data_IF_877884521656
#
_entry.id   IF_877884521656
#
_cell.length_a   1.000
_cell.length_b   1.000
_cell.length_c   1.000
_cell.angle_alpha   90.00
_cell.angle_beta   90.00
_cell.angle_gamma   90.00
#
_symmetry.space_group_name_H-M   'P 1'
#
loop_
_entity.id
_entity.type
_entity.pdbx_description
1 polymer ?
#
# COMPACT_ATOMS: atom_id res chain seq x y z
N UNK A 1 67.20 23.59 -72.63
CA UNK A 1 67.65 23.60 -71.16
C UNK A 1 66.03 23.53 -70.69
N UNK A 2 65.40 22.68 -70.01
CA UNK A 2 64.38 22.45 -69.75
C UNK A 2 64.67 22.33 -67.99
N UNK A 3 63.90 23.16 -67.31
CA UNK A 3 63.41 23.39 -65.89
C UNK A 3 61.88 22.86 -65.79
N UNK A 4 62.19 21.47 -65.07
CA UNK A 4 61.05 21.13 -64.51
C UNK A 4 60.55 21.35 -62.78
N UNK A 5 59.60 21.87 -62.87
CA UNK A 5 59.14 22.53 -61.27
C UNK A 5 57.77 21.27 -60.93
N UNK A 6 58.79 21.00 -60.13
CA UNK A 6 57.47 20.19 -58.86
C UNK A 6 56.93 20.64 -57.87
N UNK A 7 55.63 20.32 -58.17
CA UNK A 7 54.51 21.16 -57.29
C UNK A 7 54.57 19.94 -56.38
N UNK A 8 54.79 20.61 -54.63
CA UNK A 8 54.38 19.48 -53.75
C UNK A 8 53.05 19.94 -53.20
N UNK A 9 52.14 19.10 -53.18
CA UNK A 9 50.60 18.95 -52.82
C UNK A 9 50.59 19.21 -51.22
N UNK A 10 50.71 19.80 -50.24
CA UNK A 10 50.28 19.55 -48.81
C UNK A 10 48.83 19.18 -48.72
N UNK A 11 48.48 17.67 -48.60
CA UNK A 11 47.47 17.77 -48.00
C UNK A 11 46.93 17.58 -46.46
N UNK A 12 46.25 18.95 -46.07
CA UNK A 12 46.01 19.13 -45.15
C UNK A 12 44.96 18.23 -44.05
N UNK A 13 45.48 17.18 -43.34
CA UNK A 13 44.57 16.22 -42.45
C UNK A 13 44.03 17.26 -41.58
N UNK A 14 42.71 17.11 -41.31
CA UNK A 14 41.66 18.26 -40.96
C UNK A 14 41.65 16.77 -39.53
N UNK A 15 42.18 17.68 -38.53
CA UNK A 15 42.10 16.64 -36.66
C UNK A 15 40.67 16.76 -36.92
N UNK A 16 39.95 16.09 -36.56
CA UNK A 16 38.56 15.91 -35.96
C UNK A 16 38.82 16.17 -34.39
N UNK A 17 38.17 17.52 -33.98
CA UNK A 17 38.55 17.48 -32.49
C UNK A 17 37.52 16.45 -31.93
N UNK A 18 37.98 15.79 -31.34
CA UNK A 18 37.13 14.81 -30.54
C UNK A 18 36.18 15.92 -29.43
N UNK A 19 35.13 16.00 -29.44
CA UNK A 19 34.25 16.58 -28.62
C UNK A 19 34.13 15.76 -26.94
N UNK A 20 34.72 16.12 -26.14
CA UNK A 20 34.83 15.89 -24.58
C UNK A 20 33.32 15.40 -24.47
N UNK A 21 32.74 14.43 -24.15
CA UNK A 21 31.36 13.96 -23.75
C UNK A 21 31.20 14.93 -23.22
N UNK A 22 29.57 15.01 -23.17
CA UNK A 22 29.01 16.19 -22.04
C UNK A 22 28.82 15.37 -20.65
N UNK A 23 28.95 16.31 -19.25
CA UNK A 23 29.06 15.44 -18.34
C UNK A 23 27.63 15.04 -18.05
N UNK A 24 27.24 13.38 -17.92
CA UNK A 24 26.10 13.37 -17.75
C UNK A 24 24.94 14.02 -16.43
N UNK A 25 23.83 14.02 -16.54
CA UNK A 25 22.83 14.68 -15.60
C UNK A 25 22.55 13.67 -14.58
N UNK A 26 22.70 13.97 -13.07
CA UNK A 26 22.16 13.05 -11.67
C UNK A 26 21.15 12.37 -12.10
N UNK A 27 20.05 13.06 -13.05
CA UNK A 27 19.29 11.61 -13.73
C UNK A 27 19.69 10.57 -14.65
N UNK A 28 20.78 10.70 -15.72
CA UNK A 28 20.93 9.53 -16.30
C UNK A 28 22.36 9.18 -15.71
N UNK A 29 23.15 9.35 -14.34
CA UNK A 29 23.22 8.39 -13.37
C UNK A 29 22.38 7.82 -12.73
N UNK A 30 21.99 8.12 -12.17
CA UNK A 30 20.71 7.16 -11.47
C UNK A 30 19.79 6.36 -12.25
N UNK A 31 19.75 6.66 -13.33
CA UNK A 31 19.23 5.94 -14.72
C UNK A 31 20.11 4.54 -14.86
N UNK A 32 21.41 4.69 -14.74
CA UNK A 32 22.01 3.65 -15.44
C UNK A 32 22.33 2.35 -13.95
N UNK A 33 22.55 3.23 -12.47
CA UNK A 33 22.85 2.45 -11.46
C UNK A 33 21.68 1.13 -11.34
N UNK A 34 20.32 2.04 -12.08
CA UNK A 34 19.02 1.45 -11.76
C UNK A 34 19.25 0.52 -13.18
N UNK A 35 19.46 0.38 -13.74
CA UNK A 35 19.89 -0.29 -14.81
C UNK A 35 20.90 -1.00 -14.99
N UNK A 36 21.65 -1.39 -13.96
CA UNK A 36 23.07 -2.09 -13.84
C UNK A 36 22.57 -2.94 -12.53
N UNK A 37 21.82 -2.02 -11.57
CA UNK A 37 21.11 -3.40 -10.59
C UNK A 37 20.24 -4.06 -11.06
N UNK A 38 19.74 -3.71 -12.13
CA UNK A 38 18.47 -4.68 -13.02
C UNK A 38 18.85 -5.52 -13.33
N UNK A 39 19.60 -5.45 -14.16
CA UNK A 39 20.68 -6.52 -14.68
C UNK A 39 21.55 -7.53 -14.08
N UNK A 40 22.12 -6.97 -12.62
CA UNK A 40 22.37 -7.93 -11.52
C UNK A 40 21.68 -8.79 -10.85
N UNK A 41 20.10 -8.37 -10.69
CA UNK A 41 19.14 -9.18 -9.95
C UNK A 41 18.75 -9.90 -10.80
N UNK A 42 18.76 -9.90 -12.35
CA UNK A 42 18.08 -10.90 -12.98
C UNK A 42 17.92 -12.30 -13.25
N UNK A 43 19.52 -12.48 -13.10
CA UNK A 43 19.52 -14.14 -12.60
C UNK A 43 18.77 -14.71 -10.99
N UNK A 44 18.31 -13.71 -10.36
CA UNK A 44 17.65 -13.96 -8.80
C UNK A 44 16.05 -13.83 -9.24
N UNK A 45 15.57 -13.83 -10.85
CA UNK A 45 14.48 -13.31 -10.90
C UNK A 45 13.37 -14.44 -9.92
N UNK A 46 12.30 -13.70 -9.03
CA UNK A 46 11.45 -14.99 -8.28
C UNK A 46 10.33 -14.99 -9.05
N UNK A 47 10.11 -16.81 -9.37
CA UNK A 47 9.41 -17.35 -10.00
C UNK A 47 7.56 -17.06 -8.53
N UNK A 48 7.24 -16.02 -10.10
CA UNK A 48 5.66 -15.63 -9.23
C UNK A 48 4.28 -16.49 -10.05
N UNK A 49 3.26 -16.66 -9.53
CA UNK A 49 2.40 -17.07 -10.10
C UNK A 49 0.97 -16.05 -10.03
N UNK A 50 1.10 -15.05 -11.07
CA UNK A 50 0.28 -13.93 -11.17
C UNK A 50 -1.14 -14.22 -11.63
N UNK A 51 -1.90 -14.51 -10.57
CA UNK A 51 -3.80 -15.01 -10.93
C UNK A 51 -4.39 -14.02 -11.81
N UNK A 52 -4.23 -13.07 -10.98
CA UNK A 52 -5.30 -11.80 -12.19
C UNK A 52 -4.26 -10.15 -11.84
N UNK A 53 -4.63 -9.36 -12.74
CA UNK A 53 -4.18 -7.81 -12.61
C UNK A 53 -5.56 -6.62 -12.94
N UNK A 54 -5.58 -5.66 -12.09
CA UNK A 54 -6.42 -5.05 -12.34
C UNK A 54 -5.93 -3.32 -12.37
N UNK A 55 -6.16 -2.68 -12.81
CA UNK A 55 -5.95 -1.41 -13.45
C UNK A 55 -6.65 -0.36 -12.76
N UNK A 56 -6.37 0.59 -11.57
CA UNK A 56 -6.86 1.36 -10.72
C UNK A 56 -7.12 2.40 -10.90
N UNK A 57 -7.85 3.25 -10.44
CA UNK A 57 -7.15 5.05 -9.99
C UNK A 57 -6.08 4.84 -8.52
N UNK A 58 -5.24 5.57 -8.12
CA UNK A 58 -4.04 5.64 -7.41
C UNK A 58 -4.69 4.98 -5.89
N UNK A 59 -5.86 5.70 -5.59
CA UNK A 59 -6.83 6.52 -4.72
C UNK A 59 -7.71 4.90 -4.23
N UNK A 60 -7.26 4.66 -4.96
CA UNK A 60 -8.82 3.01 -4.92
C UNK A 60 -8.06 1.62 -4.85
N UNK A 61 -6.59 1.84 -4.52
CA UNK A 61 -5.95 1.04 -4.88
C UNK A 61 -5.98 -0.13 -3.48
N UNK A 62 -6.23 0.99 -2.27
CA UNK A 62 -5.85 0.30 -0.79
C UNK A 62 -7.85 -0.99 -0.95
N UNK A 63 -8.98 -0.07 -1.59
CA UNK A 63 -10.07 -0.75 -1.41
C UNK A 63 -10.03 -2.08 -2.35
N UNK A 64 -9.39 -2.09 -3.66
CA UNK A 64 -9.11 -3.36 -4.59
C UNK A 64 -8.40 -4.95 -3.74
N UNK A 65 -8.12 -4.29 -2.57
CA UNK A 65 -7.28 -5.55 -1.53
C UNK A 65 -8.44 -6.19 -0.61
N UNK A 66 -8.25 -7.10 -1.45
CA UNK A 66 -9.31 -8.10 -0.02
C UNK A 66 -8.63 -8.32 1.14
N UNK A 67 -8.46 -7.68 1.92
CA UNK A 67 -7.95 -8.47 3.33
C UNK A 67 -9.11 -8.50 4.01
N UNK A 68 -8.42 -9.40 4.94
CA UNK A 68 -9.26 -10.60 5.68
C UNK A 68 -9.48 -9.60 7.37
N UNK A 69 -10.13 -9.22 7.74
CA UNK A 69 -10.14 -9.04 8.95
C UNK A 69 -8.81 -9.51 9.82
N UNK A 70 -8.43 -10.55 9.62
CA UNK A 70 -7.63 -11.29 10.52
C UNK A 70 -6.15 -10.54 10.18
N UNK A 71 -5.75 -10.23 9.06
CA UNK A 71 -4.88 -9.68 8.52
C UNK A 71 -4.52 -7.73 9.10
N UNK A 72 -6.01 -7.89 9.36
CA UNK A 72 -5.45 -5.98 9.49
C UNK A 72 -6.32 -5.52 8.72
N UNK A 73 -5.26 -3.73 8.81
CA UNK A 73 -6.04 -2.77 7.72
C UNK A 73 -5.01 -2.10 7.20
N UNK A 74 -5.07 -1.63 5.54
CA UNK A 74 -4.16 -0.34 5.90
C UNK A 74 -4.96 0.68 5.64
N UNK A 75 -4.90 2.17 6.16
CA UNK A 75 -5.89 2.94 6.58
C UNK A 75 -5.10 4.49 6.61
N UNK A 76 -5.51 5.40 5.87
CA UNK A 76 -4.75 6.64 5.42
C UNK A 76 -4.81 7.56 7.14
N UNK A 77 -3.53 8.04 7.50
CA UNK A 77 -3.09 8.55 9.17
C UNK A 77 -4.08 9.48 9.57
N UNK A 78 -4.55 10.37 9.03
CA UNK A 78 -5.36 11.22 8.88
C UNK A 78 -7.14 10.70 9.44
N UNK A 79 -7.07 9.45 8.58
CA UNK A 79 -8.41 9.07 8.57
C UNK A 79 -8.46 8.26 10.20
N UNK A 80 -7.40 7.99 10.13
CA UNK A 80 -7.05 6.89 11.50
C UNK A 80 -6.92 7.42 12.62
N UNK A 81 -6.44 8.69 12.93
CA UNK A 81 -5.69 9.07 14.44
C UNK A 81 -6.74 10.74 14.40
N UNK A 82 -7.21 10.82 13.11
CA UNK A 82 -8.08 12.48 12.93
C UNK A 82 -7.43 13.35 12.87
N UNK A 83 -6.12 13.15 12.70
CA UNK A 83 -4.98 14.14 12.37
C UNK A 83 -4.31 14.62 11.25
N UNK A 84 -4.36 15.80 10.63
CA UNK A 84 -4.02 16.09 9.54
C UNK A 84 -2.25 16.69 9.57
N UNK A 85 -1.84 15.77 10.29
CA UNK A 85 0.01 16.19 10.28
C UNK A 85 0.48 15.56 8.90
N UNK A 86 0.37 14.01 8.44
CA UNK A 86 0.73 13.37 7.59
C UNK A 86 -0.31 12.97 6.61
N UNK A 87 -0.38 13.85 5.80
CA UNK A 87 -1.74 13.50 5.07
C UNK A 87 -1.52 12.43 3.48
N UNK A 88 0.28 11.84 3.52
CA UNK A 88 0.05 10.85 2.27
C UNK A 88 0.60 10.05 3.48
N UNK A 89 0.95 9.41 4.33
CA UNK A 89 1.25 8.70 5.38
C UNK A 89 0.19 7.72 5.50
N UNK A 90 0.29 5.82 5.18
CA UNK A 90 -0.86 5.22 5.75
C UNK A 90 -0.35 4.31 6.72
N UNK A 91 -1.02 4.10 7.50
CA UNK A 91 -1.38 3.43 8.91
C UNK A 91 -1.96 1.62 8.50
N UNK A 92 -0.26 0.94 8.74
CA UNK A 92 -1.38 -0.38 9.44
C UNK A 92 -1.45 -0.76 10.74
N UNK A 93 -2.55 -1.45 10.63
CA UNK A 93 -3.51 -1.77 11.89
C UNK A 93 -3.37 -3.13 12.28
N UNK A 94 -3.01 -3.82 13.03
CA UNK A 94 -3.40 -5.51 12.66
C UNK A 94 -4.37 -6.01 13.10
N UNK A 95 -4.83 -7.58 13.10
CA UNK A 95 -6.11 -7.92 13.32
C UNK A 95 -6.67 -7.92 14.36
N UNK A 96 -5.88 -7.91 15.56
CA UNK A 96 -6.31 -7.53 16.98
C UNK A 96 -6.64 -6.09 17.53
N UNK A 97 -6.55 -5.43 16.13
CA UNK A 97 -6.90 -4.02 16.59
C UNK A 97 -5.87 -3.17 17.66
N UNK A 98 -4.89 -3.75 18.10
CA UNK A 98 -4.38 -3.00 19.59
C UNK A 98 -2.80 -2.72 19.00
N UNK A 99 -2.41 -3.17 17.67
CA UNK A 99 -0.80 -2.60 17.08
C UNK A 99 -0.96 -1.80 15.87
N UNK A 100 -0.52 -0.62 16.14
CA UNK A 100 -0.19 -0.04 14.86
C UNK A 100 1.07 0.74 14.51
N UNK A 101 1.42 0.83 12.84
CA UNK A 101 2.61 0.88 12.24
C UNK A 101 2.59 2.13 11.17
N UNK A 102 3.50 3.33 11.46
CA UNK A 102 3.21 3.88 10.70
C UNK A 102 4.70 5.01 10.44
N UNK A 103 5.20 5.57 9.10
CA UNK A 103 5.96 6.14 9.07
C UNK A 103 6.07 8.08 8.91
N UNK A 104 6.03 8.62 9.65
CA UNK A 104 7.07 9.97 9.88
C UNK A 104 7.64 10.17 8.62
N UNK A 105 7.54 11.18 7.82
CA UNK A 105 8.61 11.92 6.81
C UNK A 105 8.98 13.37 6.60
N UNK A 106 10.12 13.57 6.73
CA UNK A 106 10.89 14.77 7.20
C UNK A 106 10.00 15.40 6.11
N UNK A 107 10.91 17.08 6.06
CA UNK A 107 10.67 17.94 4.56
C UNK A 107 12.15 17.53 3.43
N UNK A 108 13.16 16.78 4.37
CA UNK A 108 14.48 16.10 3.75
C UNK A 108 13.94 14.61 2.78
N UNK A 109 12.65 14.09 3.32
CA UNK A 109 12.83 13.37 2.53
C UNK A 109 13.36 11.97 3.75
N UNK A 110 13.61 12.18 4.85
CA UNK A 110 14.18 11.27 5.88
C UNK A 110 12.97 10.87 6.99
N UNK A 111 12.99 9.73 6.62
CA UNK A 111 11.74 8.90 7.33
C UNK A 111 12.48 7.96 8.44
N UNK A 112 11.01 7.88 9.40
CA UNK A 112 10.99 7.40 10.60
C UNK A 112 9.74 6.23 10.85
N UNK A 113 10.39 5.04 11.45
CA UNK A 113 9.07 4.30 11.15
C UNK A 113 8.91 4.00 12.96
N UNK A 114 7.42 4.19 13.50
CA UNK A 114 6.97 4.04 14.33
C UNK A 114 5.93 3.13 14.88
N UNK A 115 5.57 2.27 15.89
CA UNK A 115 4.56 1.87 16.05
C UNK A 115 4.16 2.45 17.30
N UNK A 116 2.42 2.26 17.49
CA UNK A 116 2.04 2.59 18.80
C UNK A 116 1.03 0.81 19.02
N UNK A 117 0.92 0.62 20.37
CA UNK A 117 0.05 -0.24 21.15
C UNK A 117 -1.36 0.31 21.93
N UNK A 118 -1.96 -0.16 21.76
CA UNK A 118 -3.44 0.14 22.39
C UNK A 118 -3.73 -0.71 23.94
N UNK A 119 -3.72 0.17 24.83
CA UNK A 119 -4.26 -0.17 25.96
C UNK A 119 -5.59 0.35 26.36
N UNK A 120 -6.47 -0.24 27.17
CA UNK A 120 -7.80 -0.08 27.67
C UNK A 120 -8.49 1.11 26.38
N UNK A 121 -8.53 0.88 25.10
CA UNK A 121 -9.16 1.61 24.09
C UNK A 121 -7.94 3.02 23.90
N UNK A 122 -6.45 3.28 24.26
CA UNK A 122 -5.86 4.35 24.09
C UNK A 122 -4.71 3.96 23.59
N UNK A 123 -4.56 4.36 22.26
CA UNK A 123 -3.32 4.05 21.66
C UNK A 123 -1.96 5.07 22.85
N UNK A 124 -1.48 4.26 22.72
CA UNK A 124 0.14 4.85 23.26
C UNK A 124 1.15 6.12 22.81
N UNK A 125 1.93 6.58 23.42
CA UNK A 125 2.81 7.56 22.74
C UNK A 125 3.46 6.97 21.69
N UNK A 126 4.09 7.38 20.35
CA UNK A 126 4.53 6.82 19.66
C UNK A 126 5.97 6.17 19.66
N UNK A 127 6.38 4.65 19.18
CA UNK A 127 7.70 4.45 19.85
C UNK A 127 8.47 4.22 18.54
N UNK A 128 9.03 4.64 18.23
CA UNK A 128 10.32 4.54 17.02
C UNK A 128 11.09 3.02 16.94
N UNK A 129 10.96 2.97 15.99
CA UNK A 129 11.36 0.92 15.60
C UNK A 129 12.63 1.37 15.24
N UNK A 130 13.34 1.12 15.73
CA UNK A 130 14.70 0.88 15.54
C UNK A 130 15.71 -0.01 14.48
N UNK A 131 16.83 0.18 13.31
CA UNK A 131 17.21 -1.10 12.88
C UNK A 131 16.56 -0.93 11.48
N UNK A 132 15.59 0.00 10.91
CA UNK A 132 15.30 0.52 9.52
C UNK A 132 16.48 1.20 8.88
N UNK A 133 17.45 1.15 8.24
CA UNK A 133 18.58 1.42 7.38
C UNK A 133 18.16 3.02 7.30
N UNK A 134 19.52 3.58 7.99
CA UNK A 134 19.42 5.10 7.79
C UNK A 134 19.30 5.78 6.45
N UNK A 135 19.52 4.85 5.03
CA UNK A 135 19.18 5.28 3.42
C UNK A 135 18.05 5.31 3.06
N UNK A 136 17.19 4.83 3.28
CA UNK A 136 15.83 4.81 3.15
C UNK A 136 14.96 5.96 3.43
N UNK A 137 14.81 6.89 1.93
CA UNK A 137 14.02 7.84 2.12
C UNK A 137 12.23 7.19 1.93
N UNK A 138 11.21 8.30 2.40
CA UNK A 138 9.62 8.39 1.87
C UNK A 138 9.24 6.43 2.30
N UNK A 139 9.36 6.75 3.63
CA UNK A 139 8.98 5.10 3.95
C UNK A 139 7.61 5.01 4.09
N UNK A 140 6.84 4.39 3.78
CA UNK A 140 5.12 4.02 3.50
C UNK A 140 4.64 2.73 3.14
N UNK A 141 3.67 2.46 3.68
CA UNK A 141 2.72 1.23 3.36
C UNK A 141 3.21 0.59 3.87
N UNK A 142 2.94 0.65 5.41
CA UNK A 142 3.38 -0.67 6.16
C UNK A 142 2.65 -2.14 6.08
N UNK A 143 3.29 -3.00 6.12
CA UNK A 143 2.46 -4.16 6.70
C UNK A 143 3.20 -5.12 7.01
N UNK A 144 2.56 -5.60 8.26
CA UNK A 144 3.05 -6.79 8.98
C UNK A 144 2.17 -8.31 8.93
N UNK A 145 3.14 -9.57 8.15
CA UNK A 145 2.44 -10.80 7.98
C UNK A 145 1.57 -10.91 9.41
N UNK A 146 0.65 -12.21 9.53
CA UNK A 146 -0.15 -12.49 10.59
C UNK A 146 0.49 -13.05 11.81
N UNK A 147 1.69 -13.53 11.73
CA UNK A 147 2.33 -14.44 12.07
C UNK A 147 3.31 -13.03 12.91
N UNK A 148 3.32 -11.81 12.73
CA UNK A 148 3.79 -10.84 13.23
C UNK A 148 5.56 -10.56 13.10
N UNK A 149 6.27 -11.38 12.49
CA UNK A 149 7.37 -11.38 12.29
C UNK A 149 7.77 -11.09 11.00
N UNK A 150 7.23 -11.29 10.31
CA UNK A 150 7.85 -10.35 9.06
C UNK A 150 6.91 -9.24 8.41
N UNK A 151 7.87 -8.34 7.99
CA UNK A 151 7.31 -7.16 7.76
C UNK A 151 7.56 -6.42 6.58
N UNK A 152 6.47 -5.83 6.04
CA UNK A 152 6.90 -5.25 4.47
C UNK A 152 6.34 -3.52 4.49
N UNK A 153 7.37 -2.98 3.71
CA UNK A 153 7.26 -1.59 3.49
C UNK A 153 7.98 -0.95 1.94
N UNK A 154 7.09 0.03 1.23
CA UNK A 154 7.48 0.73 0.45
C UNK A 154 8.58 1.74 1.00
N UNK A 155 9.91 2.07 0.20
CA UNK A 155 10.88 2.96 0.01
C UNK A 155 11.28 3.92 -1.15
N UNK A 156 11.61 4.63 -0.82
CA UNK A 156 13.28 5.32 -1.94
C UNK A 156 14.64 5.05 -1.20
N UNK A 157 15.40 4.45 -2.07
CA UNK A 157 16.62 3.93 -1.51
C UNK A 157 17.31 4.54 -2.36
N UNK A 158 18.88 4.89 -2.54
CA UNK A 158 19.92 5.13 -3.37
C UNK A 158 20.32 3.74 -4.52
N UNK A 159 19.83 2.75 -3.96
CA UNK A 159 20.30 1.79 -4.48
C UNK A 159 19.19 1.00 -4.98
N UNK A 160 18.28 1.01 -5.10
CA UNK A 160 16.92 0.70 -5.45
C UNK A 160 16.67 1.01 -6.80
N UNK A 161 15.81 -0.04 -7.37
CA UNK A 161 15.32 -0.44 -8.55
C UNK A 161 14.38 1.10 -9.41
N UNK A 162 13.49 1.82 -8.32
CA UNK A 162 12.61 2.18 -9.14
C UNK A 162 12.58 3.49 -8.38
N UNK A 163 11.48 4.42 -7.82
CA UNK A 163 10.88 5.72 -7.30
C UNK A 163 10.77 4.75 -5.87
N UNK A 164 9.59 4.05 -5.76
CA UNK A 164 9.12 3.58 -4.58
C UNK A 164 9.69 1.81 -5.21
N UNK A 165 10.43 1.29 -4.09
CA UNK A 165 10.69 -0.39 -3.95
C UNK A 165 10.21 -0.98 -2.71
N UNK A 166 9.56 -1.90 -2.96
CA UNK A 166 9.25 -3.02 -1.54
C UNK A 166 10.28 -3.10 -1.26
N UNK A 167 10.29 -3.57 0.25
CA UNK A 167 11.25 -3.78 1.13
C UNK A 167 10.84 -4.80 2.48
N UNK A 168 11.11 -6.07 2.60
CA UNK A 168 11.00 -6.78 3.61
C UNK A 168 12.14 -6.91 5.14
N UNK A 169 11.58 -7.30 5.77
CA UNK A 169 12.21 -7.21 6.71
C UNK A 169 11.61 -8.34 7.87
N UNK A 170 12.36 -8.68 8.91
CA UNK A 170 12.03 -9.94 9.85
C UNK A 170 12.26 -9.02 11.59
N UNK A 171 10.87 -9.26 12.25
CA UNK A 171 11.34 -8.60 13.99
C UNK A 171 12.36 -9.88 14.45
N UNK A 172 12.93 -9.68 15.36
CA UNK A 172 13.90 -10.05 16.12
C UNK A 172 13.46 -10.15 17.39
N UNK A 173 12.67 -10.73 18.20
CA UNK A 173 12.11 -10.98 19.39
C UNK A 173 13.26 -11.08 20.33
N UNK A 174 14.22 -11.29 20.28
CA UNK A 174 15.23 -11.96 21.32
C UNK A 174 16.03 -10.21 21.56
N UNK A 175 16.20 -9.25 20.44
CA UNK A 175 17.06 -8.71 20.52
C UNK A 175 15.94 -7.53 20.50
N UNK A 176 14.55 -7.55 20.24
CA UNK A 176 13.44 -6.46 20.66
C UNK A 176 13.69 -5.19 18.98
N UNK A 177 13.96 -5.77 17.99
CA UNK A 177 14.31 -5.02 16.60
C UNK A 177 14.45 -5.56 15.31
N UNK A 178 14.28 -4.55 14.23
CA UNK A 178 14.32 -5.63 12.92
C UNK A 178 15.19 -5.60 12.37
N UNK A 179 15.55 -6.55 12.15
CA UNK A 179 16.43 -6.81 11.45
C UNK A 179 17.15 -6.10 10.14
N UNK A 180 17.91 -6.24 9.52
CA UNK A 180 18.18 -4.99 8.26
C UNK A 180 17.56 -5.51 6.91
N UNK A 181 16.79 -4.52 6.57
CA UNK A 181 15.70 -4.91 5.34
C UNK A 181 16.26 -4.83 4.00
N UNK A 182 16.12 -5.91 3.34
CA UNK A 182 16.41 -6.77 1.88
C UNK A 182 15.19 -5.84 0.72
N UNK A 183 15.59 -5.47 -0.21
CA UNK A 183 14.94 -5.05 -1.29
C UNK A 183 14.14 -6.58 -1.51
N UNK A 184 12.73 -6.62 -2.11
CA UNK A 184 12.10 -8.02 -2.45
C UNK A 184 12.47 -8.44 -3.64
N UNK A 185 13.12 -7.44 -4.72
CA UNK A 185 13.69 -7.72 -5.88
C UNK A 185 12.84 -8.30 -6.92
N UNK A 186 13.28 -8.46 -8.19
CA UNK A 186 12.15 -8.63 -9.42
C UNK A 186 11.59 -10.68 -9.26
N UNK A 187 10.19 -9.98 -9.59
CA UNK A 187 9.78 -9.13 -10.93
C UNK A 187 9.20 -8.21 -9.65
N UNK A 188 8.63 -7.99 -8.54
CA UNK A 188 7.91 -7.35 -7.66
C UNK A 188 8.30 -5.98 -8.01
N UNK A 189 9.34 -5.49 -7.49
CA UNK A 189 10.29 -4.29 -7.96
C UNK A 189 10.74 -4.56 -9.59
N UNK A 190 10.45 -3.16 -9.84
CA UNK A 190 10.65 -2.70 -10.98
C UNK A 190 11.38 -1.51 -11.06
N UNK A 191 11.59 -0.63 -12.63
CA UNK A 191 12.16 1.04 -12.73
C UNK A 191 11.19 1.77 -12.42
N UNK A 192 9.68 1.47 -11.72
CA UNK A 192 8.72 2.26 -11.49
C UNK A 192 8.22 2.95 -10.12
N UNK A 193 7.35 3.32 -10.18
CA UNK A 193 6.92 2.72 -7.87
C UNK A 193 6.55 1.45 -8.24
N UNK A 194 6.79 0.74 -6.78
CA UNK A 194 6.22 -0.79 -6.37
C UNK A 194 5.89 -0.46 -5.02
N UNK A 195 4.70 -0.61 -4.58
CA UNK A 195 4.44 -0.32 -3.19
C UNK A 195 2.89 -1.05 -2.91
N UNK A 196 2.57 -1.14 -1.29
CA UNK A 196 1.51 -1.65 -1.00
C UNK A 196 1.62 -3.26 -1.40
N UNK A 197 2.84 -4.09 -0.74
CA UNK A 197 2.93 -4.99 -0.76
C UNK A 197 1.70 -5.87 0.43
N UNK A 198 0.93 -6.93 0.12
CA UNK A 198 0.37 -7.46 1.06
C UNK A 198 0.27 -8.87 1.42
N UNK A 199 0.31 -10.00 1.88
CA UNK A 199 0.50 -11.35 2.18
C UNK A 199 -0.51 -11.89 3.07
N UNK A 200 -1.46 -12.65 2.55
CA UNK A 200 -2.53 -13.64 3.04
C UNK A 200 -1.55 -14.62 3.15
N UNK A 201 -1.37 -15.22 4.03
CA UNK A 201 -0.79 -16.52 3.88
C UNK A 201 -1.74 -17.58 4.38
N UNK A 202 -2.65 -17.68 5.21
CA UNK A 202 -3.99 -18.73 5.42
C UNK A 202 -4.35 -18.60 4.01
N UNK A 203 -4.33 -18.10 3.25
CA UNK A 203 -5.23 -17.74 1.85
C UNK A 203 -4.14 -18.62 0.79
N UNK A 204 -2.68 -18.19 1.45
CA UNK A 204 -1.73 -18.13 0.20
C UNK A 204 -1.81 -17.40 -0.94
N UNK A 205 -2.12 -15.87 -0.80
CA UNK A 205 -2.65 -15.17 -1.89
C UNK A 205 -1.67 -13.66 -1.18
N UNK A 206 -1.20 -12.96 -2.26
CA UNK A 206 -0.07 -11.80 -2.24
C UNK A 206 -0.92 -10.72 -3.26
N UNK A 207 -0.83 -9.48 -2.72
CA UNK A 207 -0.93 -8.25 -3.72
C UNK A 207 0.16 -7.76 -3.54
N UNK A 208 0.47 -6.87 -5.01
CA UNK A 208 1.15 -5.35 -5.19
C UNK A 208 0.57 -4.44 -5.62
N UNK A 209 0.60 -3.29 -5.56
CA UNK A 209 0.71 -2.18 -6.29
C UNK A 209 1.88 -1.50 -7.50
N UNK A 210 1.86 -1.37 -8.41
CA UNK A 210 2.97 -0.92 -9.47
C UNK A 210 2.54 0.59 -10.14
N UNK A 211 2.71 1.09 -10.70
CA UNK A 211 3.18 2.23 -11.43
C UNK A 211 3.77 1.95 -13.20
N UNK A 212 4.06 0.38 -13.21
CA UNK A 212 4.81 0.19 -14.18
C UNK A 212 3.88 0.00 -15.32
N UNK A 213 4.02 0.95 -16.61
CA UNK A 213 3.61 0.97 -17.80
C UNK A 213 1.75 1.80 -18.09
N UNK A 214 1.60 2.08 -16.34
CA UNK A 214 0.25 3.17 -16.61
C UNK A 214 0.28 4.70 -17.06
N UNK A 215 -0.89 4.92 -16.96
CA UNK A 215 -0.69 6.70 -17.04
C UNK A 215 -0.76 6.97 -15.92
N UNK A 216 -0.14 8.72 -15.56
CA UNK A 216 -0.23 9.42 -14.66
C UNK A 216 -2.01 9.31 -14.04
N UNK A 217 -1.59 8.55 -12.38
CA UNK A 217 -3.09 8.48 -11.37
C UNK A 217 -3.70 7.27 -11.23
N UNK A 218 -3.10 6.76 -12.03
CA UNK A 218 -3.46 4.49 -12.51
C UNK A 218 -2.25 4.04 -11.47
N UNK A 219 -2.71 2.90 -11.12
CA UNK A 219 -1.85 1.37 -10.57
C UNK A 219 -2.49 0.80 -11.73
N UNK A 220 -1.89 -0.37 -11.38
CA UNK A 220 -1.86 -1.68 -11.58
C UNK A 220 -1.90 -2.68 -9.89
N UNK A 221 -2.88 -3.17 -9.70
CA UNK A 221 -2.85 -4.36 -9.02
C UNK A 221 -2.60 -6.05 -9.50
N UNK A 222 -1.78 -6.30 -8.96
CA UNK A 222 -1.14 -7.47 -9.19
C UNK A 222 -1.48 -8.36 -8.24
N UNK A 223 -2.60 -9.57 -8.31
CA UNK A 223 -2.97 -10.99 -7.20
C UNK A 223 -1.90 -11.94 -7.56
N UNK A 224 -1.36 -12.54 -6.59
CA UNK A 224 -0.09 -13.75 -6.61
C UNK A 224 -1.13 -14.24 -5.87
N UNK A 225 -0.93 -15.82 -6.51
CA UNK A 225 -0.99 -17.13 -5.77
C UNK A 225 0.47 -17.59 -5.27
N UNK A 226 0.34 -17.76 -3.88
CA UNK A 226 1.65 -17.62 -3.21
C UNK A 226 2.27 -18.93 -3.36
N UNK A 227 3.47 -19.79 -3.21
CA UNK A 227 3.93 -20.65 -3.43
C UNK A 227 4.80 -21.47 -1.97
N UNK A 228 4.71 -22.47 -1.82
CA UNK A 228 4.77 -22.89 -0.27
C UNK A 228 6.61 -22.14 0.24
N UNK A 229 7.01 -22.45 -0.86
CA UNK A 229 8.75 -21.99 -0.64
C UNK A 229 8.55 -20.59 -1.92
N UNK A 230 10.02 -19.60 -1.54
CA UNK A 230 10.38 -18.64 -2.54
C UNK A 230 11.05 -19.80 -3.72
N UNK A 231 11.03 -19.38 -4.97
CA UNK A 231 11.56 -20.16 -5.72
C UNK A 231 12.10 -19.19 -7.15
N UNK A 232 13.36 -19.45 -8.06
CA UNK A 232 13.67 -18.29 -8.92
C UNK A 232 13.51 -19.02 -9.71
N UNK A 233 13.21 -18.06 -10.93
CA UNK A 233 13.90 -18.89 -12.43
C UNK A 233 14.87 -19.42 -12.92
N UNK A 234 15.55 -21.06 -13.14
CA UNK A 234 16.47 -20.89 -13.29
C UNK A 234 17.15 -20.52 -14.18
N UNK A 235 17.91 -19.40 -14.55
CA UNK A 235 18.42 -18.58 -15.29
C UNK A 235 19.19 -19.81 -16.97
N UNK A 236 19.55 -20.90 -16.38
CA UNK A 236 20.21 -21.33 -17.61
C UNK A 236 19.29 -21.71 -18.40
N UNK A 237 17.75 -21.82 -18.22
CA UNK A 237 17.11 -22.36 -18.89
C UNK A 237 16.08 -21.69 -19.17
N UNK A 238 16.34 -20.09 -19.51
CA UNK A 238 15.94 -19.13 -20.33
C UNK A 238 16.91 -18.19 -20.99
N UNK A 239 16.18 -17.64 -22.06
CA UNK A 239 17.55 -16.53 -22.67
C UNK A 239 17.03 -15.26 -22.52
N UNK A 240 18.47 -14.55 -22.07
CA UNK A 240 18.46 -13.07 -21.56
C UNK A 240 16.54 -12.47 -21.56
N UNK A 241 16.21 -12.69 -22.64
CA UNK A 241 15.08 -11.68 -23.45
C UNK A 241 13.57 -12.34 -22.65
N UNK A 242 14.03 -13.70 -23.10
CA UNK A 242 12.70 -14.42 -22.22
C UNK A 242 12.93 -13.92 -20.42
N UNK A 243 13.57 -13.91 -19.57
CA UNK A 243 13.82 -13.86 -18.20
C UNK A 243 13.82 -12.34 -17.99
N UNK A 244 14.31 -11.29 -19.28
CA UNK A 244 13.75 -9.78 -18.69
C UNK A 244 12.24 -9.93 -19.39
N UNK A 245 11.14 -10.23 -20.27
CA UNK A 245 10.05 -10.42 -19.84
C UNK A 245 9.36 -10.99 -18.46
N UNK A 246 9.87 -12.23 -17.68
CA UNK A 246 9.61 -12.54 -16.88
C UNK A 246 9.90 -11.00 -15.67
N UNK A 247 11.10 -10.92 -15.48
CA UNK A 247 11.43 -10.01 -14.63
C UNK A 247 10.79 -8.34 -14.13
N UNK A 248 9.90 -8.22 -15.86
CA UNK A 248 9.29 -6.93 -15.76
C UNK A 248 7.43 -7.52 -16.17
N UNK A 249 7.43 -8.64 -15.79
CA UNK A 249 5.79 -9.18 -15.87
C UNK A 249 5.21 -8.22 -17.06
N UNK A 250 5.75 -8.88 -18.27
CA UNK A 250 5.36 -8.27 -19.61
C UNK A 250 3.91 -8.97 -19.96
N UNK A 251 3.54 -9.74 -19.62
CA UNK A 251 2.73 -10.60 -20.21
C UNK A 251 2.19 -11.57 -18.57
N UNK A 252 1.42 -11.29 -17.46
CA UNK A 252 0.98 -12.57 -16.33
C UNK A 252 0.98 -14.15 -17.26
N UNK A 253 0.47 -14.04 -18.22
CA UNK A 253 0.31 -15.23 -18.98
C UNK A 253 1.81 -15.58 -18.53
N UNK A 254 2.76 -15.53 -18.85
CA UNK A 254 4.10 -16.59 -19.05
C UNK A 254 4.17 -16.63 -17.73
N UNK A 255 3.84 -16.44 -16.29
CA UNK A 255 4.08 -16.81 -14.97
C UNK A 255 3.22 -17.99 -14.59
N UNK A 256 2.49 -18.58 -15.54
CA UNK A 256 1.26 -19.37 -15.56
C UNK A 256 1.85 -20.86 -15.63
N UNK A 257 1.93 -21.75 -14.76
CA UNK A 257 2.14 -23.43 -14.89
C UNK A 257 0.94 -23.71 -15.57
N UNK A 258 -0.31 -23.40 -15.59
CA UNK A 258 -1.11 -23.95 -16.71
C UNK A 258 -2.63 -23.05 -16.27
N UNK A 259 -3.45 -23.48 -17.21
CA UNK A 259 -4.48 -22.13 -17.78
C UNK A 259 -5.39 -22.76 -16.55
N UNK A 260 -5.51 -23.77 -16.14
CA UNK A 260 -6.95 -24.74 -15.07
C UNK A 260 -6.19 -24.61 -13.56
N UNK A 261 -4.80 -24.29 -13.25
CA UNK A 261 -4.39 -23.82 -12.23
C UNK A 261 -4.51 -22.32 -11.81
N UNK A 262 -4.62 -21.46 -12.69
CA UNK A 262 -5.11 -20.40 -12.89
C UNK A 262 -6.65 -19.88 -12.16
N UNK A 263 -7.55 -21.06 -13.11
CA UNK A 263 -8.72 -20.92 -12.96
C UNK A 263 -9.47 -20.98 -11.81
N UNK A 264 -8.44 -22.26 -10.59
CA UNK A 264 -8.93 -22.40 -9.59
C UNK A 264 -8.67 -21.55 -8.77
N UNK A 265 -7.63 -20.86 -8.88
CA UNK A 265 -6.89 -19.35 -7.91
C UNK A 265 -8.07 -18.75 -7.97
N UNK A 266 -8.47 -18.24 -9.27
CA UNK A 266 -9.58 -17.60 -9.38
C UNK A 266 -10.94 -17.39 -8.27
N UNK A 267 -11.45 -19.05 -8.60
CA UNK A 267 -12.35 -19.43 -7.81
C UNK A 267 -12.19 -19.38 -6.12
N UNK A 268 -11.15 -19.52 -5.66
CA UNK A 268 -10.79 -19.30 -4.08
C UNK A 268 -10.68 -17.83 -4.06
N UNK A 269 -10.18 -17.48 -4.96
CA UNK A 269 -9.77 -15.47 -4.62
C UNK A 269 -11.58 -15.38 -4.90
N UNK A 270 -12.19 -15.54 -5.61
CA UNK A 270 -13.71 -15.23 -5.67
C UNK A 270 -14.21 -15.44 -4.19
N UNK A 271 -14.15 -16.34 -3.85
CA UNK A 271 -15.14 -17.42 -2.93
C UNK A 271 -14.14 -16.52 -1.16
N UNK A 272 -12.76 -15.91 -1.34
CA UNK A 272 -12.59 -15.56 -0.14
C UNK A 272 -12.43 -14.13 -0.08
N UNK A 273 -12.83 -13.52 -1.21
CA UNK A 273 -13.68 -12.12 -1.09
C UNK A 273 -14.78 -12.14 -0.95
N UNK A 274 -15.54 -13.00 -1.25
CA UNK A 274 -17.13 -13.28 -0.76
C UNK A 274 -17.00 -13.10 1.24
N UNK A 275 -15.98 -14.12 1.79
CA UNK A 275 -16.26 -14.13 2.94
C UNK A 275 -15.77 -13.21 3.69
N UNK A 276 -14.46 -12.23 3.31
CA UNK A 276 -14.24 -11.37 3.51
C UNK A 276 -15.12 -10.25 3.82
N UNK A 277 -16.02 -9.92 2.48
CA UNK A 277 -16.87 -9.01 2.68
C UNK A 277 -18.05 -9.35 4.02
N UNK A 278 -18.31 -10.54 3.92
CA UNK A 278 -19.50 -11.23 4.77
C UNK A 278 -18.76 -10.99 6.32
N UNK A 279 -17.48 -11.23 6.50
CA UNK A 279 -16.82 -10.73 7.73
C UNK A 279 -16.89 -9.35 8.07
N UNK A 280 -16.38 -8.79 7.42
CA UNK A 280 -16.67 -6.99 7.84
C UNK A 280 -17.65 -6.54 8.08
N UNK A 281 -19.07 -6.93 7.37
CA UNK A 281 -20.52 -6.63 7.23
C UNK A 281 -20.94 -7.35 9.13
N UNK A 282 -20.40 -8.05 9.09
CA UNK A 282 -20.66 -8.92 10.38
C UNK A 282 -19.70 -8.25 11.20
N UNK A 283 -18.96 -8.02 11.32
CA UNK A 283 -17.79 -7.35 12.59
C UNK A 283 -18.42 -5.45 12.53
N UNK A 284 -18.57 -5.21 11.16
CA UNK A 284 -19.44 -3.57 11.65
C UNK A 284 -20.45 -3.22 12.32
N UNK A 285 -21.49 -5.07 12.61
CA UNK A 285 -22.69 -4.78 13.18
C UNK A 285 -22.40 -5.63 14.32
N UNK A 286 -21.35 -5.80 14.76
CA UNK A 286 -20.70 -6.51 16.07
C UNK A 286 -21.30 -5.25 17.36
N UNK A 287 -21.56 -5.43 18.22
CA UNK A 287 -21.95 -4.32 19.07
C UNK A 287 -21.10 -4.59 20.33
N UNK A 288 -19.72 -4.46 20.87
CA UNK A 288 -19.20 -4.18 22.27
C UNK A 288 -19.61 -3.38 23.44
N UNK A 289 -20.48 -4.26 24.08
CA UNK A 289 -20.53 -3.58 25.06
C UNK A 289 -19.75 -3.25 26.38
N UNK A 290 -19.00 -4.29 26.57
CA UNK A 290 -17.63 -4.17 27.58
C UNK A 290 -16.67 -5.51 27.13
N UNK A 291 -15.86 -5.86 27.88
CA UNK A 291 -14.48 -6.60 27.74
C UNK A 291 -14.99 -8.27 27.86
N UNK A 292 -16.33 -8.24 28.04
CA UNK A 292 -16.86 -9.68 27.93
C UNK A 292 -17.79 -9.71 27.99
N UNK A 293 -19.18 -8.66 26.63
CA UNK A 293 -20.05 -8.80 26.40
C UNK A 293 -19.94 -7.88 25.23
N UNK A 294 -20.15 -8.97 23.88
CA UNK A 294 -20.70 -8.44 22.51
C UNK A 294 -21.59 -8.96 21.93
N UNK A 295 -22.36 -7.90 21.29
CA UNK A 295 -23.58 -8.24 20.70
C UNK A 295 -23.59 -8.08 19.39
N UNK A 296 -23.63 -9.02 18.39
CA UNK A 296 -24.06 -9.31 17.10
C UNK A 296 -25.11 -9.35 16.10
N UNK A 297 -26.20 -9.29 16.95
CA UNK A 297 -27.48 -8.45 16.05
C UNK A 297 -28.30 -8.04 17.39
N UNK A 298 -29.15 -7.06 16.82
CA UNK A 298 -30.27 -6.62 17.58
C UNK A 298 -31.27 -6.91 18.62
N UNK A 299 -31.56 -8.61 18.45
CA UNK A 299 -31.99 -9.55 19.19
C UNK A 299 -31.42 -9.91 20.66
N UNK A 300 -30.40 -9.42 20.44
CA UNK A 300 -28.95 -9.69 21.66
C UNK A 300 -29.00 -9.05 22.41
N UNK A 301 -29.43 -7.35 22.59
CA UNK A 301 -29.58 -6.68 23.42
C UNK A 301 -31.11 -6.83 24.37
N UNK A 302 -30.49 -6.58 25.48
CA UNK A 302 -31.47 -7.16 26.74
C UNK A 302 -32.38 -6.02 26.76
N UNK A 303 -32.38 -4.65 26.88
CA UNK A 303 -33.32 -3.45 26.69
C UNK A 303 -33.94 -3.23 25.80
N UNK A 304 -35.09 -3.12 25.36
CA UNK A 304 -35.72 -2.73 24.46
C UNK A 304 -35.50 -1.74 23.76
N UNK A 305 -35.33 -0.39 24.85
CA UNK A 305 -34.38 1.12 24.77
C UNK A 305 -33.11 0.74 24.06
N UNK A 306 -32.34 -0.49 24.43
CA UNK A 306 -30.88 -0.65 23.63
C UNK A 306 -30.97 -1.15 22.46
N UNK A 307 -32.29 -1.76 21.82
CA UNK A 307 -32.21 -2.29 20.29
C UNK A 307 -32.89 -0.75 19.61
N UNK A 308 -33.79 0.16 20.47
CA UNK A 308 -34.06 1.12 19.52
C UNK A 308 -32.65 2.31 19.31
N UNK A 309 -31.91 1.91 20.20
CA UNK A 309 -30.91 3.24 20.34
C UNK A 309 -29.90 2.67 19.12
N UNK A 310 -29.89 1.14 19.33
CA UNK A 310 -29.14 0.66 18.24
C UNK A 310 -29.28 0.94 17.03
N UNK A 311 -30.81 0.47 16.14
CA UNK A 311 -31.13 0.78 14.82
C UNK A 311 -30.95 2.27 14.67
N UNK A 312 -30.63 3.57 15.60
CA UNK A 312 -30.37 4.76 15.40
C UNK A 312 -28.78 4.91 14.94
N UNK A 313 -28.27 4.15 15.92
CA UNK A 313 -26.67 3.74 15.67
C UNK A 313 -26.55 3.70 14.46
N UNK A 314 -26.85 2.53 13.99
CA UNK A 314 -26.71 2.03 12.09
C UNK A 314 -27.51 2.97 11.43
N UNK A 315 -28.20 3.57 11.42
CA UNK A 315 -28.58 4.83 11.03
C UNK A 315 -27.67 5.67 10.53
N UNK A 316 -27.29 6.11 12.25
CA UNK A 316 -25.87 7.55 12.23
C UNK A 316 -24.98 6.73 10.63
N UNK A 317 -24.40 5.39 10.76
CA UNK A 317 -22.97 4.86 10.48
C UNK A 317 -23.32 4.69 8.80
N UNK A 318 -24.94 4.46 8.78
CA UNK A 318 -25.04 4.31 7.00
C UNK A 318 -24.77 5.89 6.31
N UNK A 319 -25.21 7.15 7.25
CA UNK A 319 -25.03 8.17 7.12
C UNK A 319 -23.84 8.71 6.54
N UNK A 320 -23.18 8.36 7.58
CA UNK A 320 -21.98 9.00 8.00
C UNK A 320 -20.85 8.52 6.72
N UNK A 321 -21.39 7.07 6.19
CA UNK A 321 -20.48 6.51 5.07
C UNK A 321 -20.83 7.63 3.88
N UNK A 322 -22.16 7.59 3.64
CA UNK A 322 -22.59 8.44 2.73
C UNK A 322 -22.27 9.57 2.38
N UNK A 323 -21.96 10.52 3.59
CA UNK A 323 -21.46 11.57 3.98
C UNK A 323 -19.89 11.41 3.21
N UNK A 324 -19.29 10.72 3.80
CA UNK A 324 -17.74 10.21 3.62
C UNK A 324 -17.84 10.45 1.98
N UNK A 325 -18.12 9.35 1.33
CA UNK A 325 -18.49 9.09 -0.02
C UNK A 325 -18.72 10.10 -0.98
N UNK A 326 -19.55 11.55 -0.38
CA UNK A 326 -19.78 12.36 -1.23
C UNK A 326 -18.73 13.64 -0.74
N UNK A 327 -18.31 13.55 0.13
CA UNK A 327 -17.14 14.23 0.86
C UNK A 327 -15.75 14.21 -0.08
N UNK A 328 -15.49 12.82 -0.88
CA UNK A 328 -14.62 12.63 -1.53
C UNK A 328 -14.43 12.92 -3.21
N UNK A 329 -15.84 12.77 -3.15
CA UNK A 329 -16.58 12.79 -5.19
C UNK A 329 -15.97 14.48 -4.76
N UNK A 330 -16.64 15.41 -3.90
CA UNK A 330 -16.87 16.94 -3.53
C UNK A 330 -14.73 17.32 -3.85
N UNK A 331 -13.98 16.64 -2.90
CA UNK A 331 -12.81 16.79 -2.93
C UNK A 331 -11.71 16.66 -4.54
N UNK A 332 -12.36 15.45 -4.92
CA UNK A 332 -11.75 15.39 -6.41
C UNK A 332 -12.39 16.08 -7.01
N UNK A 333 -13.47 16.95 -7.41
CA UNK A 333 -14.14 17.41 -7.74
C UNK A 333 -13.40 19.04 -7.96
N UNK A 334 -13.09 19.26 -6.74
CA UNK A 334 -12.60 20.73 -6.31
C UNK A 334 -10.79 21.07 -6.86
N UNK A 335 -10.57 20.13 -7.45
CA UNK A 335 -9.01 19.82 -8.11
C UNK A 335 -9.10 20.26 -9.31
N UNK A 336 -10.08 19.80 -9.69
CA UNK A 336 -10.75 20.26 -11.63
C UNK A 336 -11.41 21.61 -11.55
N UNK A 337 -12.45 22.61 -10.80
CA UNK A 337 -12.91 23.61 -10.77
C UNK A 337 -12.38 24.83 -10.40
N UNK A 338 -12.48 26.20 -10.98
CA UNK A 338 -12.04 27.30 -10.57
C UNK A 338 -13.13 28.42 -10.53
N UNK A 339 -12.94 29.27 -10.22
CA UNK A 339 -13.93 31.19 -9.54
C UNK A 339 -15.20 30.81 -9.01
N UNK A 340 -16.09 30.68 -9.29
CA UNK A 340 -17.11 30.98 -8.83
C UNK A 340 -17.85 29.59 -8.07
N UNK A 341 -17.35 29.02 -9.16
CA UNK A 341 -17.81 27.13 -8.73
C UNK A 341 -16.63 26.67 -7.89
N UNK A 342 -15.92 26.94 -7.64
CA UNK A 342 -14.80 26.86 -6.35
C UNK A 342 -15.58 27.59 -5.34
N UNK A 343 -15.78 28.37 -5.07
CA UNK A 343 -15.88 28.75 -3.97
C UNK A 343 -17.66 28.01 -3.25
N UNK A 344 -18.66 27.81 -4.26
CA UNK A 344 -19.44 26.86 -4.15
C UNK A 344 -19.14 25.74 -3.68
N UNK A 345 -18.35 25.36 -4.32
CA UNK A 345 -18.10 23.61 -3.75
C UNK A 345 -17.50 23.86 -2.25
N UNK A 346 -16.40 24.84 -2.27
CA UNK A 346 -15.86 25.02 -0.59
C UNK A 346 -17.47 25.09 0.45
N UNK A 347 -18.09 25.77 0.14
CA UNK A 347 -19.53 25.38 1.05
C UNK A 347 -20.13 24.94 1.08
N UNK A 348 -20.71 23.61 0.37
CA UNK A 348 -20.73 22.28 0.44
C UNK A 348 -19.62 21.68 1.05
N UNK A 349 -18.72 21.15 0.87
CA UNK A 349 -17.13 20.37 1.02
C UNK A 349 -17.27 21.07 2.54
N UNK A 350 -17.56 22.09 3.17
CA UNK A 350 -17.54 22.57 4.56
C UNK A 350 -19.11 22.49 5.23
N UNK A 351 -20.31 22.29 4.50
CA UNK A 351 -21.26 21.60 5.09
C UNK A 351 -21.56 20.31 5.62
N UNK A 352 -20.57 19.54 4.52
CA UNK A 352 -20.52 18.07 4.63
C UNK A 352 -19.37 17.80 5.79
N UNK A 353 -18.69 18.56 6.05
CA UNK A 353 -17.75 18.36 7.04
C UNK A 353 -18.26 18.49 7.93
N UNK A 354 -19.25 19.57 8.38
CA UNK A 354 -19.98 20.08 10.11
C UNK A 354 -21.09 18.68 9.82
N UNK A 355 -21.58 17.92 8.62
CA UNK A 355 -22.51 16.83 9.16
C UNK A 355 -22.03 15.90 9.37
N UNK A 356 -20.66 15.10 8.96
CA UNK A 356 -19.91 14.43 9.04
C UNK A 356 -19.44 14.48 10.74
N UNK A 357 -18.99 15.86 11.67
CA UNK A 357 -18.89 15.78 12.94
C UNK A 357 -19.70 15.45 13.57
N UNK A 358 -21.06 16.24 13.23
CA UNK A 358 -22.47 15.90 13.67
C UNK A 358 -22.46 14.21 13.88
N UNK A 359 -22.41 13.64 13.00
CA UNK A 359 -22.70 12.00 13.10
C UNK A 359 -21.93 11.48 13.63
N UNK A 360 -20.97 11.30 13.65
CA UNK A 360 -19.79 10.98 14.41
C UNK A 360 -19.80 11.08 15.93
N UNK A 361 -20.50 12.44 15.97
CA UNK A 361 -20.71 12.58 17.66
C UNK A 361 -21.89 11.86 18.25
N UNK A 362 -22.89 12.04 17.52
CA UNK A 362 -24.09 11.17 17.53
C UNK A 362 -24.14 9.69 17.69
N UNK A 363 -22.89 8.83 16.51
CA UNK A 363 -22.88 7.87 16.92
C UNK A 363 -22.00 7.54 18.33
N UNK A 364 -20.98 8.55 18.69
CA UNK A 364 -20.26 8.14 19.75
C UNK A 364 -21.23 8.45 20.83
N UNK A 365 -22.31 9.25 20.85
CA UNK A 365 -23.27 9.27 22.00
C UNK A 365 -24.18 8.15 22.40
N UNK A 366 -24.54 7.91 20.76
CA UNK A 366 -25.44 6.87 20.85
C UNK A 366 -24.79 5.18 21.31
N UNK A 367 -23.70 4.96 20.93
CA UNK A 367 -22.41 4.08 22.10
C UNK A 367 -22.16 4.00 22.72
N UNK A 368 -22.05 5.33 23.82
CA UNK A 368 -22.22 4.97 24.86
C UNK A 368 -23.47 4.80 25.99
N UNK A 369 -24.53 5.86 25.72
CA UNK A 369 -25.76 5.18 26.35
C UNK A 369 -26.53 3.82 26.11
N UNK A 370 -26.08 3.07 25.44
CA UNK A 370 -26.54 1.91 24.59
C UNK A 370 -25.73 1.09 25.52
N UNK A 371 -24.02 1.32 25.81
CA UNK A 371 -23.69 0.97 26.85
C UNK A 371 -23.78 0.91 28.44
N UNK A 372 -24.11 2.06 28.76
CA UNK A 372 -24.91 2.33 30.22
C UNK A 372 -25.80 1.72 30.51
N UNK A 373 -26.80 1.26 29.49
CA UNK A 373 -28.36 0.55 29.93
C UNK A 373 -27.66 -0.56 29.87
N UNK A 374 -26.93 -1.17 29.12
CA UNK A 374 -26.80 -2.85 29.13
C UNK A 374 -25.71 -3.37 29.73
N UNK A 375 -24.95 -2.56 30.76
CA UNK A 375 -23.93 -2.83 31.97
C UNK A 375 -24.80 -3.13 32.81
N UNK A 376 -25.77 -1.49 33.17
CA UNK A 376 -26.49 -1.44 34.39
C UNK A 376 -27.47 -2.77 34.59
N UNK A 377 -28.27 -3.52 33.21
CA UNK A 377 -29.06 -4.46 33.31
C UNK A 377 -27.89 -5.93 33.47
N UNK A 378 -26.66 -5.53 34.21
CA UNK A 378 -25.92 -7.04 34.34
C UNK A 378 -26.00 -6.95 35.96
N UNK A 379 -26.65 -6.24 36.54
CA UNK A 379 -26.69 -6.19 38.03
C UNK A 379 -28.21 -6.64 38.53
N UNK A 380 -28.81 -6.88 37.62
CA UNK A 380 -30.35 -6.94 37.69
C UNK A 380 -30.58 -8.81 37.52
#
# INVERSE_FOLDING_TARGET
>A
MLLLASSLSATAQRRSKKVAPKPMTAEAIQKEKQNKLFEEMLDNTQRLFVVDSVVVDKTQALSTIALTPDLGKIVPYNSFFHDKTLPETYVYVNGFENKCYYAETDTTGTSKLYCREKLNSIWSAPQLIKGLGADMKHINYPFMTSDGETFFFAAKADDGLGGYDIFMTRYDPDEGKFLQPENVGLPINSHSDDYLYVEDDVNSFAWFATTRRQPEGKVCIYTIKLAKNRENYDADNYDEKALKQLAQLTHIRDTWSSPQKRNEALKQLKTMRISANAATHAAEQTFIVNDELAYNNADSFKSEESKQLYAQLLAERDELNNINKTLDEQRMSFRKVNGTSKVQLTQTIMANERAQQTAINNIISLTKKIRDIENNQQFY
#
